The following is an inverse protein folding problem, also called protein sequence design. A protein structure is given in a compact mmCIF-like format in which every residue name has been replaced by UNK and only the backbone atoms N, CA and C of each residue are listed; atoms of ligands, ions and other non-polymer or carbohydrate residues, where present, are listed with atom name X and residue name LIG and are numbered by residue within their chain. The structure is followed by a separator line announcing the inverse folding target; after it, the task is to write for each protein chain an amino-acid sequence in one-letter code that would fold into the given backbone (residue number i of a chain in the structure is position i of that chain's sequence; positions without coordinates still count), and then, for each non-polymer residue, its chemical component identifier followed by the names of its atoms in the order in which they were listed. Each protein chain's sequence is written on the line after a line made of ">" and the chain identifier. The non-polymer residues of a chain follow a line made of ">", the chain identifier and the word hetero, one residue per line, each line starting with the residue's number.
data_IF_878001380587
#
_entry.id   IF_878001380587
#
_cell.length_a   1.000
_cell.length_b   1.000
_cell.length_c   1.000
_cell.angle_alpha   90.00
_cell.angle_beta   90.00
_cell.angle_gamma   90.00
#
_symmetry.space_group_name_H-M   'P 1'
#
loop_
_entity.id
_entity.type
_entity.pdbx_description
1 polymer ?
#
# COMPACT_ATOMS: atom_id res chain seq x y z
N UNK A 1 -20.71 1.76 4.68
CA UNK A 1 -19.51 1.79 4.35
C UNK A 1 -19.07 0.65 3.05
N UNK A 2 -19.01 1.02 1.90
CA UNK A 2 -18.72 -0.38 0.37
C UNK A 2 -17.20 -0.80 0.87
N UNK A 3 -17.14 -1.71 1.58
CA UNK A 3 -15.80 -2.67 1.91
C UNK A 3 -15.75 -3.11 0.26
N UNK A 4 -14.77 -2.41 -0.70
CA UNK A 4 -14.46 -2.90 -1.88
C UNK A 4 -13.19 -3.75 -1.46
N UNK A 5 -13.92 -5.38 -2.21
CA UNK A 5 -13.15 -6.27 -1.84
C UNK A 5 -11.92 -6.15 -3.36
N UNK A 6 -10.67 -5.72 -2.39
CA UNK A 6 -9.44 -5.84 -3.21
C UNK A 6 -9.11 -7.28 -3.66
N UNK A 7 -8.67 -7.51 -5.30
CA UNK A 7 -8.32 -8.91 -5.86
C UNK A 7 -7.05 -9.06 -4.86
N UNK A 8 -7.02 -10.54 -4.90
CA UNK A 8 -5.93 -11.33 -4.38
C UNK A 8 -4.87 -11.13 -5.01
N UNK A 9 -5.00 -10.48 -6.06
CA UNK A 9 -3.44 -10.36 -7.18
C UNK A 9 -2.91 -9.16 -6.42
N UNK A 10 -3.99 -8.04 -6.34
CA UNK A 10 -3.30 -6.34 -5.99
C UNK A 10 -2.78 -7.28 -4.42
N UNK A 11 -3.33 -7.53 -3.45
CA UNK A 11 -2.48 -8.11 -2.41
C UNK A 11 -1.51 -8.37 -2.28
N UNK A 12 -1.42 -9.77 -3.28
CA UNK A 12 -0.08 -10.63 -3.96
C UNK A 12 1.28 -9.22 -4.67
N UNK A 13 0.89 -8.46 -5.28
CA UNK A 13 1.66 -8.03 -5.99
C UNK A 13 2.03 -6.67 -5.16
N UNK A 14 1.61 -6.31 -3.79
CA UNK A 14 2.12 -5.31 -3.41
C UNK A 14 3.21 -5.86 -2.12
N UNK A 15 2.48 -7.45 -1.57
CA UNK A 15 3.03 -7.58 -0.34
C UNK A 15 4.55 -8.59 -1.29
N UNK A 16 4.38 -8.86 -2.42
CA UNK A 16 5.59 -9.51 -3.21
C UNK A 16 6.70 -7.82 -3.45
N UNK A 17 6.31 -6.95 -3.28
CA UNK A 17 6.89 -5.94 -3.92
C UNK A 17 7.79 -5.45 -1.90
N UNK A 18 6.89 -5.34 -1.52
CA UNK A 18 7.52 -4.69 0.34
C UNK A 18 7.66 -5.88 1.16
N UNK A 19 7.38 -7.18 1.33
CA UNK A 19 7.36 -8.31 2.21
C UNK A 19 6.51 -7.60 3.62
N UNK A 20 5.79 -6.95 3.18
CA UNK A 20 5.10 -5.71 4.89
C UNK A 20 3.81 -7.45 5.28
N UNK A 21 4.05 -7.50 6.38
CA UNK A 21 3.40 -8.40 7.11
C UNK A 21 1.98 -7.48 7.87
N UNK A 22 1.99 -6.48 7.82
CA UNK A 22 0.78 -5.86 7.80
C UNK A 22 0.41 -4.46 6.94
N UNK A 23 -0.91 -4.88 6.37
CA UNK A 23 -0.95 -4.07 4.79
C UNK A 23 -2.62 -4.20 4.94
N UNK A 24 -3.00 -2.52 4.96
CA UNK A 24 -3.67 -1.60 4.55
C UNK A 24 -3.93 -1.24 3.16
N UNK A 25 -5.49 -1.45 2.54
CA UNK A 25 -5.53 -0.77 1.60
C UNK A 25 -7.00 -0.62 1.82
N UNK A 26 -6.83 0.86 0.73
CA UNK A 26 -7.75 1.47 0.53
C UNK A 26 -8.25 1.82 -1.24
N UNK A 27 -9.65 1.34 -1.34
CA UNK A 27 -10.31 1.98 -2.87
C UNK A 27 -10.60 2.94 -2.99
N UNK A 28 -9.98 4.17 -3.29
CA UNK A 28 -10.31 5.52 -3.80
C UNK A 28 -10.83 5.89 -5.07
N UNK A 29 -11.14 6.63 -5.38
CA UNK A 29 -11.64 7.38 -6.52
C UNK A 29 -10.48 7.47 -8.05
N UNK A 30 -9.39 7.47 -7.69
CA UNK A 30 -7.76 7.55 -8.30
C UNK A 30 -7.27 6.00 -8.22
N UNK A 31 -7.77 4.79 -7.58
CA UNK A 31 -6.94 4.05 -7.60
C UNK A 31 -7.45 3.17 -6.59
N UNK A 32 -6.31 2.24 -5.85
CA UNK A 32 -6.05 1.52 -4.51
C UNK A 32 -4.85 2.62 -4.01
N UNK A 33 -5.64 2.84 -2.74
CA UNK A 33 -4.28 3.25 -1.79
C UNK A 33 -4.00 1.95 -1.08
N UNK A 34 -2.56 2.24 -0.64
CA UNK A 34 -2.22 1.26 0.56
C UNK A 34 -1.41 1.90 1.24
N UNK A 35 -1.39 1.34 2.72
CA UNK A 35 -0.03 1.45 3.62
C UNK A 35 0.79 0.59 4.03
N UNK A 36 1.51 0.04 4.42
CA UNK A 36 2.53 -1.22 4.83
C UNK A 36 3.36 -0.98 6.06
N UNK A 37 3.85 -1.56 7.10
CA UNK A 37 4.82 -1.71 7.43
C UNK A 37 5.84 -2.62 6.90
N UNK A 38 7.22 -2.15 6.42
CA UNK A 38 8.47 -3.02 6.27
C UNK A 38 8.85 -3.40 7.30
N UNK A 39 9.57 -4.70 7.06
CA UNK A 39 10.41 -5.40 8.02
C UNK A 39 11.25 -5.02 9.14
N UNK A 40 12.19 -3.80 8.08
CA UNK A 40 12.48 -2.84 9.14
C UNK A 40 11.88 -1.64 9.92
N UNK A 41 10.62 -1.76 10.25
CA UNK A 41 9.94 -0.96 10.78
C UNK A 41 9.48 0.45 9.65
N UNK A 42 9.77 0.88 9.35
CA UNK A 42 9.48 1.96 8.21
C UNK A 42 8.13 2.22 7.87
N UNK A 43 7.32 2.85 7.70
CA UNK A 43 6.24 2.90 7.81
C UNK A 43 6.37 3.49 5.67
N UNK A 44 5.40 2.47 4.99
CA UNK A 44 5.11 3.07 3.67
C UNK A 44 3.65 3.17 3.42
N UNK A 45 3.35 4.38 2.51
CA UNK A 45 2.39 4.55 1.75
C UNK A 45 2.67 4.54 0.01
N UNK A 46 1.70 3.66 -0.38
CA UNK A 46 1.68 3.93 -1.51
C UNK A 46 0.09 4.15 -2.36
N UNK A 47 0.47 4.05 -3.73
CA UNK A 47 -0.65 4.29 -4.89
C UNK A 47 -0.39 3.33 -6.00
N UNK A 48 -1.14 2.43 -6.09
CA UNK A 48 -1.78 1.72 -6.93
C UNK A 48 -2.75 2.01 -8.28
N UNK A 49 -2.32 2.61 -9.58
CA UNK A 49 -3.46 3.06 -10.05
C UNK A 49 -3.16 2.67 -11.74
N UNK A 50 -3.85 3.11 -12.74
CA UNK A 50 -3.90 2.35 -14.16
C UNK A 50 -2.12 2.51 -15.04
N UNK A 51 -1.59 3.46 -14.03
CA UNK A 51 -0.15 4.14 -14.81
C UNK A 51 1.31 3.32 -13.65
N UNK A 52 0.93 2.32 -12.84
CA UNK A 52 1.36 1.83 -12.01
C UNK A 52 1.59 1.53 -10.58
N UNK A 53 2.10 1.20 -9.98
CA UNK A 53 2.56 1.05 -8.57
C UNK A 53 3.49 1.93 -7.81
N UNK A 54 2.95 2.87 -6.93
CA UNK A 54 4.27 4.00 -6.57
C UNK A 54 3.75 3.48 -5.11
N UNK A 55 5.33 3.87 -4.39
CA UNK A 55 5.57 3.61 -2.71
C UNK A 55 6.34 4.63 -2.54
N UNK A 56 6.31 5.21 -1.42
CA UNK A 56 7.10 6.70 -0.27
C UNK A 56 6.99 5.96 0.86
N UNK A 57 7.99 6.33 1.64
CA UNK A 57 8.15 6.15 2.66
C UNK A 57 7.77 7.18 3.57
N UNK A 58 6.91 6.58 4.75
CA UNK A 58 6.37 7.78 5.42
C UNK A 58 7.45 7.32 6.85
N UNK A 59 8.34 8.72 6.65
CA UNK A 59 9.19 9.20 7.73
C UNK A 59 8.04 9.87 8.89
N UNK A 60 8.04 9.41 9.77
CA UNK A 60 7.76 10.01 11.23
C UNK A 60 9.10 10.73 11.97
N UNK A 61 9.61 12.40 10.86
CA UNK A 61 10.92 12.76 11.52
C UNK A 61 11.56 13.87 10.44
N UNK A 62 10.49 14.30 9.96
CA UNK A 62 11.15 15.61 8.95
C UNK A 62 10.96 17.19 9.71
N UNK A 63 11.51 17.52 10.80
CA UNK A 63 11.96 18.55 11.82
C UNK A 63 10.78 18.99 12.21
#
# INVERSE_FOLDING_TARGET
>A
MVTGKIKNKTKWEINGAWNSSDFFTETIKRGIRWEGTSPSGVKIEGFLNKKGTRAFPKYEGGN
#
